data_IF_923140999449
#
_entry.id   IF_923140999449
#
_cell.length_a   1.000
_cell.length_b   1.000
_cell.length_c   1.000
_cell.angle_alpha   90.00
_cell.angle_beta   90.00
_cell.angle_gamma   90.00
#
_symmetry.space_group_name_H-M   'P 1'
#
loop_
_entity.id
_entity.type
_entity.pdbx_description
1 polymer ?
#
# COMPACT_ATOMS: atom_id res chain seq x y z
N UNK A 1 -42.09 -60.51 -8.87
CA UNK A 1 -42.05 -60.85 -10.23
C UNK A 1 -42.62 -59.95 -11.07
N UNK A 2 -42.57 -58.55 -12.12
CA UNK A 2 -42.89 -58.48 -13.26
C UNK A 2 -44.43 -57.65 -13.34
N UNK A 3 -44.42 -56.72 -14.13
CA UNK A 3 -43.87 -55.71 -14.73
C UNK A 3 -44.87 -54.76 -15.23
N UNK A 4 -44.36 -53.44 -15.03
CA UNK A 4 -44.81 -52.30 -16.09
C UNK A 4 -46.22 -51.81 -16.37
N UNK A 5 -45.96 -50.72 -16.15
CA UNK A 5 -46.60 -49.47 -17.01
C UNK A 5 -47.57 -49.10 -17.46
N UNK A 6 -48.36 -48.18 -18.35
CA UNK A 6 -48.39 -47.08 -18.16
C UNK A 6 -49.72 -45.87 -18.03
N UNK A 7 -49.59 -44.62 -18.19
CA UNK A 7 -50.40 -43.63 -18.64
C UNK A 7 -51.94 -43.38 -18.30
N UNK A 8 -52.41 -42.14 -18.06
CA UNK A 8 -52.38 -40.51 -18.75
C UNK A 8 -53.30 -39.76 -17.85
N UNK A 9 -52.98 -38.31 -17.50
CA UNK A 9 -53.82 -37.11 -17.54
C UNK A 9 -53.57 -36.05 -16.62
N UNK A 10 -52.78 -35.12 -17.69
CA UNK A 10 -52.67 -33.82 -17.66
C UNK A 10 -52.55 -33.09 -16.61
N UNK A 11 -51.67 -32.46 -16.01
CA UNK A 11 -51.06 -30.48 -16.45
C UNK A 11 -51.50 -29.68 -16.09
N UNK A 12 -50.65 -28.79 -15.85
CA UNK A 12 -50.67 -27.32 -15.27
C UNK A 12 -51.48 -26.91 -14.07
N UNK A 13 -50.22 -26.05 -12.67
CA UNK A 13 -49.92 -24.75 -12.73
C UNK A 13 -48.92 -24.34 -11.82
N UNK A 14 -48.00 -23.37 -12.09
CA UNK A 14 -47.53 -22.60 -11.89
C UNK A 14 -47.59 -22.93 -9.96
N UNK A 15 -45.85 -22.39 -9.70
CA UNK A 15 -45.38 -21.68 -8.69
C UNK A 15 -45.78 -20.56 -8.30
N UNK A 16 -45.42 -20.75 -6.66
CA UNK A 16 -45.14 -19.85 -5.77
C UNK A 16 -45.09 -20.29 -4.08
N UNK A 17 -44.01 -19.95 -3.77
CA UNK A 17 -44.04 -19.76 -1.91
C UNK A 17 -43.77 -21.08 -1.33
N UNK A 18 -42.31 -20.75 -0.61
CA UNK A 18 -41.90 -19.87 0.18
C UNK A 18 -40.81 -20.53 0.88
N UNK A 19 -39.72 -20.72 0.88
CA UNK A 19 -38.42 -20.87 1.66
C UNK A 19 -37.98 -19.80 2.68
N UNK A 20 -38.71 -19.20 3.66
CA UNK A 20 -37.56 -18.43 4.45
C UNK A 20 -36.94 -19.16 4.72
N UNK A 21 -35.19 -18.35 4.42
CA UNK A 21 -33.97 -18.31 4.89
C UNK A 21 -33.51 -17.56 6.07
N UNK A 22 -33.40 -17.80 7.35
CA UNK A 22 -32.86 -17.01 8.12
C UNK A 22 -31.46 -17.68 8.07
N UNK A 23 -30.22 -16.96 8.16
CA UNK A 23 -28.87 -16.60 9.45
C UNK A 23 -27.94 -18.06 9.59
N UNK A 24 -27.07 -17.77 9.20
CA UNK A 24 -25.80 -18.56 9.27
C UNK A 24 -24.94 -19.72 8.24
N UNK A 25 -24.68 -19.51 7.35
CA UNK A 25 -23.62 -20.87 6.45
C UNK A 25 -22.62 -20.93 7.53
N UNK A 26 -23.20 -22.36 8.63
CA UNK A 26 -22.20 -23.42 9.24
C UNK A 26 -21.02 -23.84 8.35
N UNK A 27 -19.99 -23.11 8.64
CA UNK A 27 -18.82 -23.82 7.70
C UNK A 27 -19.11 -25.10 8.06
N UNK A 28 -18.25 -25.58 6.72
CA UNK A 28 -18.09 -27.24 6.61
C UNK A 28 -17.14 -27.75 7.68
N UNK A 29 -16.89 -28.89 7.75
CA UNK A 29 -15.41 -29.20 8.56
C UNK A 29 -14.17 -28.79 7.80
N UNK A 30 -14.63 -29.13 6.35
CA UNK A 30 -13.31 -29.24 5.64
C UNK A 30 -13.37 -26.79 5.70
N UNK A 31 -13.87 -26.74 5.44
CA UNK A 31 -14.09 -24.99 5.07
C UNK A 31 -12.90 -24.96 6.78
N UNK A 32 -13.26 -25.21 7.87
CA UNK A 32 -12.15 -25.32 9.02
C UNK A 32 -10.89 -25.24 9.11
N UNK A 33 -11.15 -26.43 8.91
CA UNK A 33 -9.30 -27.48 8.34
C UNK A 33 -8.56 -26.39 7.28
N UNK A 34 -9.22 -25.81 6.06
CA UNK A 34 -8.99 -25.07 5.61
C UNK A 34 -8.41 -23.67 5.87
N UNK A 35 -9.29 -23.09 6.21
CA UNK A 35 -9.06 -21.70 7.20
C UNK A 35 -8.05 -21.83 8.22
N UNK A 36 -8.00 -23.08 8.85
CA UNK A 36 -6.56 -23.17 10.18
C UNK A 36 -5.01 -23.74 9.15
N UNK A 37 -4.99 -23.89 8.39
CA UNK A 37 -4.11 -24.49 7.81
C UNK A 37 -3.57 -23.24 6.97
N UNK A 38 -4.77 -21.92 6.36
CA UNK A 38 -3.89 -21.14 6.10
C UNK A 38 -3.04 -20.23 6.89
N UNK A 39 -3.79 -19.89 8.14
CA UNK A 39 -3.51 -19.51 9.44
C UNK A 39 -2.53 -20.10 9.64
N UNK A 40 -2.27 -20.39 9.26
CA UNK A 40 -0.81 -21.65 9.89
C UNK A 40 0.51 -20.83 8.83
N UNK A 41 0.28 -20.60 7.78
CA UNK A 41 1.00 -20.94 6.81
C UNK A 41 1.46 -19.64 6.58
N UNK A 42 0.49 -18.19 7.14
CA UNK A 42 0.86 -17.33 7.27
C UNK A 42 1.82 -16.97 8.42
N UNK A 43 1.43 -17.41 9.51
CA UNK A 43 1.69 -17.37 10.71
C UNK A 43 3.50 -18.27 10.05
N UNK A 44 3.70 -19.53 9.90
CA UNK A 44 5.52 -19.41 9.28
C UNK A 44 5.66 -18.60 7.98
N UNK A 45 5.56 -18.11 7.54
CA UNK A 45 5.74 -17.05 6.77
C UNK A 45 6.41 -15.82 7.61
N UNK A 46 5.39 -14.90 8.90
CA UNK A 46 6.26 -13.91 9.06
C UNK A 46 7.20 -14.10 9.98
N UNK A 47 7.17 -15.42 10.62
CA UNK A 47 8.59 -16.27 11.30
C UNK A 47 9.70 -16.49 10.46
N UNK A 48 9.80 -16.77 9.37
CA UNK A 48 10.70 -16.59 8.46
C UNK A 48 11.01 -15.52 7.30
N UNK A 49 10.01 -14.55 8.01
CA UNK A 49 10.38 -13.39 6.55
C UNK A 49 11.47 -12.79 7.09
N UNK A 50 12.17 -12.71 5.46
CA UNK A 50 13.22 -12.18 5.06
C UNK A 50 13.09 -11.21 3.80
N UNK A 51 13.87 -10.36 3.38
CA UNK A 51 14.28 -9.61 1.99
C UNK A 51 14.39 -10.70 1.41
N UNK A 52 13.08 -10.46 0.36
CA UNK A 52 13.31 -11.51 -0.87
C UNK A 52 13.98 -11.12 -2.25
N UNK A 53 14.84 -11.30 -3.01
CA UNK A 53 15.06 -11.11 -3.93
C UNK A 53 13.88 -10.53 -5.17
N UNK A 54 14.36 -9.65 -6.33
CA UNK A 54 13.89 -9.37 -7.39
C UNK A 54 12.63 -10.41 -7.70
N UNK A 55 13.74 -11.60 -8.23
CA UNK A 55 13.36 -12.81 -9.33
C UNK A 55 12.24 -13.66 -8.18
N UNK A 56 12.52 -13.48 -6.99
CA UNK A 56 11.74 -14.11 -6.34
C UNK A 56 10.22 -13.40 -5.92
N UNK A 57 10.32 -11.73 -5.61
CA UNK A 57 9.36 -10.96 -5.86
C UNK A 57 8.09 -11.47 -7.19
N UNK A 58 8.90 -11.37 -8.17
CA UNK A 58 8.70 -11.53 -10.03
C UNK A 58 7.79 -12.99 -10.15
N UNK A 59 7.16 -13.94 -9.03
CA UNK A 59 6.78 -14.76 -9.14
C UNK A 59 5.14 -14.69 -9.02
N UNK A 60 4.02 -15.49 -10.14
CA UNK A 60 2.62 -15.34 -10.07
C UNK A 60 1.87 -15.15 -8.36
N UNK A 61 1.13 -14.17 -7.98
CA UNK A 61 0.77 -14.11 -6.91
C UNK A 61 0.33 -15.23 -6.54
N UNK A 62 -0.32 -16.44 -7.27
CA UNK A 62 -1.08 -17.31 -6.67
C UNK A 62 0.26 -18.23 -6.38
N UNK A 63 1.60 -18.80 -6.80
CA UNK A 63 2.87 -18.97 -6.20
C UNK A 63 3.09 -18.55 -4.84
N UNK A 64 3.19 -17.12 -4.41
CA UNK A 64 3.56 -16.46 -3.14
C UNK A 64 3.00 -17.39 -2.02
N UNK A 65 3.77 -16.94 -0.88
CA UNK A 65 2.78 -17.49 0.35
C UNK A 65 2.03 -16.36 0.64
N UNK A 66 2.56 -15.22 0.12
CA UNK A 66 1.91 -13.98 0.13
C UNK A 66 1.33 -13.06 -0.63
N UNK A 67 0.13 -12.39 -0.86
CA UNK A 67 -0.19 -11.75 -1.70
C UNK A 67 -1.55 -12.17 -2.24
N UNK A 68 -1.81 -13.33 -2.01
CA UNK A 68 -3.09 -13.94 -2.58
C UNK A 68 -4.68 -13.08 -2.29
N UNK A 69 -5.42 -14.41 -2.97
CA UNK A 69 -6.87 -13.75 -2.94
C UNK A 69 -7.30 -15.22 -2.33
N UNK A 70 -7.25 -14.99 -0.69
CA UNK A 70 -8.32 -16.14 0.09
C UNK A 70 -9.51 -16.61 -0.50
N UNK A 71 -10.03 -17.59 -0.77
CA UNK A 71 -11.56 -17.69 -0.56
C UNK A 71 -12.42 -18.39 0.51
N UNK A 72 -11.30 -18.67 1.55
CA UNK A 72 -11.75 -19.48 2.88
C UNK A 72 -11.26 -18.35 4.28
N UNK A 73 -10.59 -17.24 4.46
CA UNK A 73 -10.53 -16.76 5.25
C UNK A 73 -12.08 -15.35 5.64
N UNK A 74 -12.13 -15.30 6.67
CA UNK A 74 -13.55 -14.75 7.36
C UNK A 74 -12.95 -13.68 8.21
N UNK A 75 -14.14 -12.33 8.66
CA UNK A 75 -13.76 -11.41 9.90
C UNK A 75 -13.66 -12.14 11.14
N UNK A 76 -14.17 -13.32 11.28
CA UNK A 76 -14.30 -14.05 12.65
C UNK A 76 -13.22 -14.53 12.74
N UNK A 77 -12.22 -14.93 11.87
CA UNK A 77 -10.63 -15.07 12.44
C UNK A 77 -9.68 -14.23 12.94
N UNK A 78 -10.47 -13.12 13.15
CA UNK A 78 -9.62 -11.66 13.53
C UNK A 78 -10.21 -11.46 14.77
N UNK A 79 -9.25 -11.55 16.08
CA UNK A 79 -9.68 -10.08 17.19
C UNK A 79 -9.47 -8.50 16.51
N UNK A 80 -10.37 -8.12 16.54
CA UNK A 80 -10.11 -6.90 16.35
C UNK A 80 -9.53 -6.28 17.65
N UNK A 81 -8.25 -5.15 17.58
CA UNK A 81 -7.85 -4.45 18.48
C UNK A 81 -7.92 -2.95 18.48
N UNK A 82 -7.54 -2.27 18.22
CA UNK A 82 -7.54 -1.11 17.90
C UNK A 82 -7.69 -0.70 16.16
N UNK A 83 -8.65 0.32 15.58
CA UNK A 83 -8.72 1.38 15.02
C UNK A 83 -7.05 1.80 15.13
N UNK A 84 -6.18 2.25 13.38
CA UNK A 84 -4.86 2.54 12.92
C UNK A 84 -4.97 3.97 12.46
N UNK A 85 -6.36 3.59 11.53
CA UNK A 85 -6.26 5.02 10.70
C UNK A 85 -8.02 4.81 10.35
N UNK A 86 -8.42 5.79 9.59
CA UNK A 86 -9.62 6.10 8.93
C UNK A 86 -9.52 6.90 7.72
N UNK A 87 -9.68 6.11 6.30
CA UNK A 87 -9.30 7.25 5.20
C UNK A 87 -11.04 7.18 4.85
N UNK A 88 -11.57 7.77 3.16
CA UNK A 88 -12.88 8.24 3.40
C UNK A 88 -13.78 7.34 2.92
N UNK A 89 -13.15 5.61 2.54
CA UNK A 89 -14.27 4.68 2.54
C UNK A 89 -13.19 3.32 3.15
N UNK A 90 -12.26 3.90 3.73
CA UNK A 90 -11.11 2.36 4.31
C UNK A 90 -11.12 2.42 5.57
N UNK A 91 -11.06 2.05 6.77
CA UNK A 91 -10.65 2.09 7.94
C UNK A 91 -9.76 0.42 8.06
N UNK A 92 -8.84 0.82 8.59
CA UNK A 92 -7.49 0.13 9.09
C UNK A 92 -7.28 -0.46 10.95
N UNK A 93 -7.20 -1.65 10.80
CA UNK A 93 -7.90 -2.18 12.29
C UNK A 93 -6.34 -2.71 12.22
N UNK A 94 -5.45 -2.65 13.69
CA UNK A 94 -4.77 -3.61 14.14
C UNK A 94 -5.42 -4.93 15.08
N UNK A 95 -5.19 -6.05 14.51
CA UNK A 95 -5.65 -7.18 14.35
C UNK A 95 -4.60 -8.94 14.48
N UNK A 96 -5.42 -9.59 15.81
CA UNK A 96 -4.35 -10.44 15.77
C UNK A 96 -5.26 -11.88 14.90
N UNK A 97 -4.67 -12.98 15.08
CA UNK A 97 -5.41 -14.42 14.44
C UNK A 97 -6.44 -14.21 15.92
N UNK A 98 -7.88 -15.02 16.17
CA UNK A 98 -8.54 -15.33 17.19
C UNK A 98 -8.15 -16.23 17.46
N UNK A 99 -8.19 -17.00 18.61
CA UNK A 99 -7.79 -17.66 19.55
C UNK A 99 -6.17 -18.38 19.36
N UNK A 100 -5.43 -17.54 18.58
CA UNK A 100 -4.06 -17.74 18.68
C UNK A 100 -3.37 -17.45 20.09
N UNK A 101 -2.20 -18.82 20.37
CA UNK A 101 -1.87 -19.51 21.39
C UNK A 101 -0.35 -19.37 21.49
N UNK A 102 0.39 -19.16 22.23
CA UNK A 102 1.64 -19.19 22.60
C UNK A 102 2.08 -17.78 21.74
N UNK A 103 3.48 -18.18 20.88
CA UNK A 103 4.09 -17.13 20.39
C UNK A 103 3.16 -16.34 18.88
N UNK A 104 2.08 -17.11 18.53
CA UNK A 104 1.30 -16.35 17.70
C UNK A 104 0.33 -15.65 18.09
N UNK A 105 -0.24 -15.40 19.37
CA UNK A 105 -0.37 -14.42 20.60
C UNK A 105 0.05 -13.00 19.99
N UNK A 106 1.30 -12.85 19.91
CA UNK A 106 1.59 -11.58 19.47
C UNK A 106 2.01 -11.24 18.23
N UNK A 107 1.42 -12.10 17.62
CA UNK A 107 1.23 -11.54 15.83
C UNK A 107 0.67 -10.72 15.64
N UNK A 108 0.26 -9.76 14.83
CA UNK A 108 -0.31 -8.67 14.49
C UNK A 108 0.06 -8.21 13.37
N UNK A 109 -1.35 -7.60 12.64
CA UNK A 109 -1.45 -7.45 11.48
C UNK A 109 -2.73 -6.26 10.92
N UNK A 110 -2.47 -5.20 10.24
CA UNK A 110 -3.58 -4.43 10.29
C UNK A 110 -4.04 -4.83 8.91
N UNK A 111 -5.04 -5.07 9.30
CA UNK A 111 -6.54 -5.38 8.45
C UNK A 111 -7.04 -4.15 7.86
N UNK A 112 -7.20 -3.71 6.90
CA UNK A 112 -7.75 -2.48 5.79
C UNK A 112 -9.08 -3.13 5.07
N UNK A 113 -10.51 -2.48 6.15
CA UNK A 113 -11.77 -3.14 5.53
C UNK A 113 -12.20 -2.02 4.54
N UNK A 114 -12.61 -1.82 3.96
CA UNK A 114 -13.40 -1.56 2.55
C UNK A 114 -14.70 -1.75 2.11
N UNK A 115 -15.67 -0.67 2.65
CA UNK A 115 -17.39 -1.11 2.66
C UNK A 115 -17.80 -0.73 0.57
N UNK A 116 -17.80 -1.78 0.30
CA UNK A 116 -18.58 -2.09 -0.77
C UNK A 116 -19.31 -0.83 -1.57
N UNK A 117 -20.12 -0.25 -0.63
CA UNK A 117 -21.09 0.30 -1.17
C UNK A 117 -20.78 1.82 -1.07
N UNK A 118 -19.42 2.40 -0.02
CA UNK A 118 -18.79 3.34 -0.12
C UNK A 118 -17.76 3.37 -1.28
N UNK A 119 -16.92 2.35 -1.52
CA UNK A 119 -16.22 2.47 -3.00
C UNK A 119 -17.33 2.32 -4.27
N UNK A 120 -18.64 2.16 -4.37
CA UNK A 120 -19.05 2.44 -5.56
C UNK A 120 -19.75 3.43 -5.30
N UNK A 121 -19.95 3.99 -4.30
CA UNK A 121 -20.61 5.41 -4.80
C UNK A 121 -20.02 6.21 -4.87
N UNK A 122 -18.38 5.94 -4.31
CA UNK A 122 -17.46 7.06 -4.63
C UNK A 122 -16.37 7.22 -5.98
N UNK A 123 -17.11 5.82 -6.37
CA UNK A 123 -16.49 5.67 -8.30
C UNK A 123 -15.02 4.91 -7.96
N UNK A 124 -15.05 4.26 -6.12
CA UNK A 124 -13.66 4.30 -6.27
C UNK A 124 -13.47 2.26 -6.82
N UNK A 125 -13.84 1.65 -7.19
CA UNK A 125 -13.89 0.33 -7.33
C UNK A 125 -12.49 0.20 -8.53
N UNK A 126 -12.05 0.96 -9.50
CA UNK A 126 -11.07 0.45 -10.40
C UNK A 126 -9.36 0.98 -9.27
N UNK A 127 -9.54 1.85 -8.60
CA UNK A 127 -8.75 2.55 -7.60
C UNK A 127 -8.38 1.03 -6.24
N UNK A 128 -9.79 0.14 -6.16
CA UNK A 128 -9.21 -0.58 -4.87
C UNK A 128 -8.64 -1.76 -5.91
N UNK A 129 -9.21 -1.84 -6.67
CA UNK A 129 -8.56 -3.25 -7.52
C UNK A 129 -7.40 -3.03 -7.73
N UNK A 130 -7.08 -2.02 -8.66
CA UNK A 130 -5.52 -1.26 -9.23
C UNK A 130 -4.55 -1.51 -7.50
N UNK A 131 -4.87 -0.65 -6.42
CA UNK A 131 -4.48 -1.04 -5.61
C UNK A 131 -4.13 -2.19 -4.76
N UNK A 132 -5.21 -3.19 -4.59
CA UNK A 132 -4.57 -4.94 -4.59
C UNK A 132 -4.07 -5.60 -5.64
N UNK A 133 -4.21 -5.31 -6.30
CA UNK A 133 -3.22 -6.10 -7.09
C UNK A 133 -2.04 -5.00 -7.58
N UNK A 134 -1.71 -4.10 -7.52
CA UNK A 134 -0.19 -4.04 -7.31
C UNK A 134 0.33 -4.13 -6.43
N UNK A 135 -0.62 -4.09 -4.97
CA UNK A 135 -0.03 -4.99 -3.25
C UNK A 135 0.74 -6.14 -3.74
N UNK A 136 -0.17 -7.07 -4.34
CA UNK A 136 -0.07 -8.70 -4.52
C UNK A 136 1.11 -8.34 -5.33
N UNK A 137 1.40 -8.07 -6.59
CA UNK A 137 2.49 -7.86 -7.74
C UNK A 137 4.35 -7.94 -6.65
N UNK A 138 4.26 -6.86 -5.56
CA UNK A 138 5.20 -6.03 -4.71
C UNK A 138 4.96 -7.05 -3.75
N UNK A 139 3.99 -7.67 -3.31
CA UNK A 139 4.20 -8.68 -1.60
C UNK A 139 5.57 -9.18 -1.74
N UNK A 140 6.31 -9.24 -0.53
CA UNK A 140 7.60 -9.50 -0.22
C UNK A 140 8.39 -8.26 -0.22
N UNK A 141 8.93 -7.37 -1.29
CA UNK A 141 9.83 -6.31 -1.03
C UNK A 141 10.05 -5.62 0.44
N UNK A 142 11.27 -5.69 0.81
CA UNK A 142 11.47 -5.14 2.33
C UNK A 142 10.82 -4.09 2.57
N UNK A 143 11.00 -3.10 2.02
CA UNK A 143 10.64 -1.41 2.22
C UNK A 143 9.36 -1.37 1.54
N UNK A 144 8.48 -2.02 0.82
CA UNK A 144 6.95 -2.01 0.65
C UNK A 144 5.89 -2.87 1.87
N UNK A 145 5.10 -2.24 2.12
CA UNK A 145 3.87 -2.91 2.60
C UNK A 145 3.65 -4.04 2.33
N UNK A 146 4.13 -5.37 2.78
CA UNK A 146 3.42 -6.69 2.26
C UNK A 146 1.96 -6.94 2.62
N UNK A 147 1.16 -6.95 1.49
CA UNK A 147 -0.38 -7.18 1.73
C UNK A 147 -0.38 -8.78 1.63
N UNK A 148 -0.47 -9.56 2.95
CA UNK A 148 -0.50 -11.04 3.17
C UNK A 148 -1.66 -11.68 2.59
N UNK A 149 -2.74 -11.08 2.30
CA UNK A 149 -3.75 -11.81 1.85
C UNK A 149 -4.93 -10.90 1.29
N UNK A 150 -5.97 -10.65 0.71
CA UNK A 150 -7.14 -10.16 0.37
C UNK A 150 -8.08 -11.05 0.49
N UNK A 151 -9.77 -10.72 1.31
CA UNK A 151 -10.81 -11.53 0.92
C UNK A 151 -11.90 -10.79 0.82
N UNK A 152 -13.01 -11.21 1.13
CA UNK A 152 -14.27 -10.43 1.20
C UNK A 152 -15.48 -11.36 1.95
N UNK A 153 -16.38 -10.70 2.10
CA UNK A 153 -17.60 -11.13 2.20
C UNK A 153 -18.37 -10.31 1.95
N UNK A 154 -20.32 -10.40 2.03
CA UNK A 154 -21.00 -9.78 1.27
C UNK A 154 -20.95 -8.14 1.34
N UNK A 155 -20.76 -7.47 1.94
CA UNK A 155 -20.67 -6.20 1.91
C UNK A 155 -19.09 -5.05 1.78
N UNK A 156 -17.83 -6.27 2.72
CA UNK A 156 -16.73 -5.03 2.60
C UNK A 156 -15.82 -6.54 2.16
N UNK A 157 -14.47 -5.27 1.16
CA UNK A 157 -13.66 -5.97 0.88
C UNK A 157 -12.52 -5.72 1.94
N UNK A 158 -11.42 -6.81 2.36
CA UNK A 158 -10.30 -6.70 3.35
C UNK A 158 -8.94 -6.83 2.63
N UNK A 159 -7.97 -6.33 3.23
CA UNK A 159 -6.76 -6.83 3.41
C UNK A 159 -5.92 -6.88 4.38
N UNK A 160 -5.59 -7.96 4.80
CA UNK A 160 -4.48 -8.22 5.87
C UNK A 160 -3.18 -7.96 5.32
N UNK A 161 -2.79 -6.88 5.74
CA UNK A 161 -1.16 -5.90 5.50
C UNK A 161 -0.41 -6.22 6.94
N UNK A 162 0.90 -6.39 6.50
CA UNK A 162 1.72 -6.44 8.04
C UNK A 162 2.08 -4.95 8.16
N UNK A 163 2.15 -5.27 9.96
CA UNK A 163 1.54 -4.51 10.82
C UNK A 163 3.24 -3.33 10.69
N UNK A 164 3.06 -2.23 10.99
CA UNK A 164 4.37 -1.55 10.96
C UNK A 164 4.11 -0.04 12.57
N UNK A 165 4.97 -0.63 13.77
CA UNK A 165 4.24 0.26 14.54
C UNK A 165 5.29 1.24 14.75
N UNK A 166 6.32 1.78 14.11
CA UNK A 166 6.82 3.08 14.26
C UNK A 166 5.89 4.15 13.89
N UNK A 167 4.71 3.97 12.86
CA UNK A 167 4.00 5.01 12.27
C UNK A 167 4.64 5.92 11.57
N UNK A 168 4.28 6.98 11.26
CA UNK A 168 4.18 8.11 10.20
C UNK A 168 5.89 8.28 10.23
N UNK A 169 6.61 8.73 9.31
CA UNK A 169 8.21 9.17 9.51
C UNK A 169 7.56 10.80 9.25
N UNK A 170 6.32 11.43 8.47
CA UNK A 170 5.82 12.90 9.00
C UNK A 170 6.14 13.21 10.53
N UNK A 171 5.39 12.53 11.29
CA UNK A 171 5.47 12.61 12.88
C UNK A 171 6.68 12.64 13.73
N UNK A 172 8.19 11.84 12.83
CA UNK A 172 9.27 12.06 13.34
C UNK A 172 10.21 13.18 12.85
N UNK A 173 10.12 13.71 11.45
CA UNK A 173 9.83 14.85 10.39
C UNK A 173 9.98 16.28 11.51
N UNK A 174 8.71 16.02 12.15
CA UNK A 174 7.78 17.23 12.83
C UNK A 174 8.46 17.87 13.85
N UNK A 175 8.77 16.50 14.34
CA UNK A 175 9.67 16.45 16.06
C UNK A 175 10.66 17.23 15.79
N UNK A 176 11.57 16.19 14.85
CA UNK A 176 13.24 16.83 14.59
C UNK A 176 13.35 18.33 14.39
N UNK A 177 12.36 18.57 13.25
CA UNK A 177 12.15 19.49 12.41
C UNK A 177 12.81 19.56 11.28
N UNK A 178 13.82 18.95 11.03
CA UNK A 178 14.50 18.16 10.15
C UNK A 178 15.27 16.79 10.22
N UNK A 179 15.58 16.25 9.24
CA UNK A 179 16.94 15.49 9.60
C UNK A 179 18.25 15.70 9.14
N UNK A 180 18.78 15.03 9.75
CA UNK A 180 20.45 14.79 9.68
C UNK A 180 20.53 14.31 8.10
N UNK A 181 22.25 15.09 7.64
CA UNK A 181 22.06 14.36 5.90
C UNK A 181 22.34 12.76 6.21
N UNK A 182 22.81 12.19 7.18
CA UNK A 182 23.19 10.62 6.88
C UNK A 182 21.54 9.93 6.73
N UNK A 183 20.86 10.18 7.97
CA UNK A 183 19.53 10.18 8.27
C UNK A 183 18.88 10.29 6.75
N UNK A 184 18.68 11.77 6.54
CA UNK A 184 18.38 11.11 4.92
C UNK A 184 18.45 11.00 4.09
N UNK A 185 19.93 10.35 3.86
CA UNK A 185 20.61 9.78 3.26
C UNK A 185 20.33 8.24 3.12
N UNK A 186 19.84 7.73 4.19
CA UNK A 186 19.30 6.57 4.26
C UNK A 186 18.23 6.00 4.02
N UNK A 187 17.36 6.50 4.27
CA UNK A 187 15.70 6.63 4.39
C UNK A 187 15.78 6.87 2.72
N UNK A 188 16.53 7.73 1.81
CA UNK A 188 16.43 8.17 0.04
C UNK A 188 17.06 6.89 -0.71
N UNK A 189 17.67 6.27 0.07
CA UNK A 189 18.13 5.00 -0.50
C UNK A 189 17.00 3.75 -0.08
N UNK A 190 16.81 3.40 0.78
CA UNK A 190 15.50 2.70 0.72
C UNK A 190 14.40 3.06 -0.08
N UNK A 191 13.96 4.37 -1.04
CA UNK A 191 13.31 4.88 -1.53
C UNK A 191 13.27 4.47 -2.85
N UNK A 192 15.13 4.98 -3.44
CA UNK A 192 15.85 4.42 -4.23
C UNK A 192 15.33 2.74 -5.09
N UNK A 193 15.79 2.28 -4.19
CA UNK A 193 15.25 0.88 -3.99
C UNK A 193 14.15 0.39 -4.11
N UNK A 194 13.15 0.82 -3.99
CA UNK A 194 12.00 0.82 -3.50
C UNK A 194 11.24 1.44 -5.15
N UNK A 195 11.78 2.55 -5.91
CA UNK A 195 11.70 2.89 -7.26
C UNK A 195 12.02 2.02 -8.14
N UNK A 196 13.28 1.66 -7.84
CA UNK A 196 14.01 0.58 -9.28
C UNK A 196 12.95 -0.29 -8.80
N UNK A 197 12.54 -0.88 -7.79
CA UNK A 197 11.65 -2.42 -8.33
C UNK A 197 10.29 -2.10 -9.23
N UNK A 198 9.61 -0.74 -8.83
CA UNK A 198 8.26 -0.18 -9.30
C UNK A 198 8.22 -0.15 -10.85
N UNK A 199 9.69 0.36 -11.08
CA UNK A 199 10.03 1.20 -12.25
C UNK A 199 10.39 0.11 -13.24
N UNK A 200 11.88 -0.69 -12.95
CA UNK A 200 12.35 -1.37 -13.59
C UNK A 200 11.81 -2.98 -13.69
N UNK A 201 11.40 -2.99 -12.83
CA UNK A 201 10.76 -4.88 -13.00
C UNK A 201 8.79 -5.22 -12.80
N UNK A 202 8.17 -4.08 -12.44
CA UNK A 202 6.59 -3.51 -12.09
C UNK A 202 6.29 -3.24 -13.27
N UNK A 203 6.98 -2.20 -13.87
CA UNK A 203 6.38 -0.77 -14.73
C UNK A 203 5.81 -0.27 -14.08
N UNK A 204 5.33 0.23 -12.97
CA UNK A 204 4.36 0.72 -12.04
C UNK A 204 5.05 2.21 -11.66
N UNK A 205 4.75 3.24 -12.01
CA UNK A 205 3.93 4.52 -10.98
C UNK A 205 3.76 4.38 -9.62
N UNK A 206 4.37 5.12 -8.67
CA UNK A 206 3.23 5.22 -7.19
C UNK A 206 2.41 6.04 -6.95
N UNK A 207 2.99 7.17 -7.26
CA UNK A 207 2.53 8.59 -7.80
C UNK A 207 2.18 9.37 -6.70
N UNK A 208 2.36 9.02 -5.45
CA UNK A 208 1.49 9.98 -4.04
C UNK A 208 2.58 9.62 -3.14
N UNK A 209 3.76 9.70 -3.30
CA UNK A 209 5.17 9.91 -2.65
C UNK A 209 5.30 11.17 -1.60
N UNK A 210 5.10 11.01 0.18
CA UNK A 210 4.96 12.03 0.66
C UNK A 210 5.39 11.50 2.29
N UNK A 211 5.96 11.70 3.41
CA UNK A 211 6.37 11.35 4.76
C UNK A 211 5.03 10.73 5.22
N UNK A 212 3.67 11.17 5.27
CA UNK A 212 2.71 10.77 5.64
C UNK A 212 2.06 8.84 4.79
N UNK A 213 2.77 8.94 4.23
CA UNK A 213 2.52 7.68 3.02
C UNK A 213 3.97 6.60 3.13
N UNK A 214 4.53 7.04 4.41
CA UNK A 214 5.58 6.51 4.76
C UNK A 214 5.68 5.98 6.19
N UNK A 215 5.78 4.73 6.74
CA UNK A 215 6.03 4.32 8.22
C UNK A 215 7.66 4.01 8.37
N UNK A 216 7.56 3.30 9.50
CA UNK A 216 8.94 3.15 10.16
C UNK A 216 8.37 2.19 10.90
N UNK A 217 9.18 0.99 10.51
CA UNK A 217 9.31 -0.64 11.45
C UNK A 217 9.36 -0.57 12.60
N UNK A 218 9.57 -1.97 13.60
CA UNK A 218 10.44 -1.89 14.62
C UNK A 218 12.18 -1.94 14.54
N UNK A 219 13.06 -1.90 13.46
CA UNK A 219 13.91 -1.94 13.40
C UNK A 219 14.66 -0.75 12.89
N UNK A 220 13.14 0.21 12.88
CA UNK A 220 14.10 1.49 12.20
C UNK A 220 13.47 1.80 10.41
N UNK A 221 13.24 0.81 9.88
CA UNK A 221 13.32 0.64 8.35
C UNK A 221 12.01 1.51 7.52
N UNK A 222 12.40 2.21 6.63
CA UNK A 222 11.08 2.46 5.92
C UNK A 222 10.19 1.46 5.27
N UNK A 223 8.90 1.34 5.56
CA UNK A 223 7.48 0.81 4.63
C UNK A 223 6.47 2.12 3.73
N UNK A 224 6.89 1.49 2.49
CA UNK A 224 5.93 2.07 2.02
C UNK A 224 4.93 1.78 1.90
N UNK A 225 3.62 2.90 1.76
CA UNK A 225 2.16 1.96 1.83
C UNK A 225 1.17 3.03 1.32
N UNK A 226 0.06 2.63 1.38
CA UNK A 226 -0.69 2.98 0.29
C UNK A 226 -0.46 3.27 -1.47
N UNK A 227 -0.87 2.23 -1.71
CA UNK A 227 -0.79 2.39 -3.52
C UNK A 227 -2.15 2.07 -4.23
N UNK A 228 -3.38 3.18 -3.20
CA UNK A 228 -4.47 3.85 -3.99
C UNK A 228 -3.97 4.84 -5.43
N UNK A 229 -3.09 5.41 -5.14
CA UNK A 229 -2.80 6.10 -6.88
C UNK A 229 -1.45 5.60 -7.48
N UNK A 230 -1.26 4.17 -7.31
CA UNK A 230 -0.33 3.71 -7.79
C UNK A 230 -0.71 3.30 -9.25
N UNK A 231 0.07 2.72 -10.45
CA UNK A 231 -0.06 2.49 -12.06
C UNK A 231 0.36 1.80 -12.63
N UNK A 232 0.70 0.78 -13.34
CA UNK A 232 1.05 0.38 -14.43
C UNK A 232 1.27 0.61 -15.61
N UNK A 233 2.50 1.12 -15.75
CA UNK A 233 2.19 2.43 -17.07
C UNK A 233 2.89 2.07 -18.35
N UNK A 234 2.90 0.79 -18.32
CA UNK A 234 3.53 -0.25 -19.91
C UNK A 234 3.99 0.45 -20.93
N UNK A 235 4.67 1.51 -20.42
CA UNK A 235 5.35 2.53 -22.11
C UNK A 235 4.19 3.18 -22.34
N UNK A 236 3.27 3.40 -21.90
CA UNK A 236 2.28 4.77 -22.00
C UNK A 236 1.84 5.90 -21.02
N UNK A 237 1.61 6.47 -21.26
CA UNK A 237 1.13 7.93 -20.39
C UNK A 237 -0.17 7.65 -20.05
N UNK A 238 0.08 8.33 -18.65
CA UNK A 238 -1.05 8.72 -17.97
C UNK A 238 -1.68 10.02 -17.98
N UNK A 239 -2.55 10.65 -17.65
CA UNK A 239 -3.13 12.03 -17.95
C UNK A 239 -3.97 12.29 -16.17
N UNK A 240 -4.35 11.47 -15.30
CA UNK A 240 -4.87 11.91 -14.47
C UNK A 240 -4.05 12.49 -12.94
N UNK A 241 -4.08 13.54 -13.16
CA UNK A 241 -4.34 14.42 -12.05
C UNK A 241 -4.38 13.87 -10.64
N UNK A 242 -3.53 13.34 -9.94
CA UNK A 242 -3.59 12.73 -8.68
C UNK A 242 -2.14 13.46 -7.85
N UNK A 243 -2.29 12.98 -6.44
CA UNK A 243 -1.08 13.14 -5.76
C UNK A 243 -1.35 14.75 -4.68
N UNK A 244 -0.49 14.50 -4.15
CA UNK A 244 -0.35 15.90 -2.80
C UNK A 244 0.29 17.14 -3.79
N UNK A 245 -0.16 18.48 -3.38
CA UNK A 245 0.02 19.55 -4.48
C UNK A 245 1.36 20.02 -4.47
N UNK A 246 2.27 20.04 -3.27
CA UNK A 246 3.75 20.53 -2.69
C UNK A 246 4.72 19.32 -3.66
N UNK A 247 4.14 17.86 -3.81
CA UNK A 247 5.07 16.85 -4.56
C UNK A 247 5.01 16.73 -5.89
N UNK A 248 3.43 17.52 -6.40
CA UNK A 248 3.17 17.09 -7.95
C UNK A 248 4.56 17.54 -8.65
N UNK A 249 4.74 16.76 -9.86
CA UNK A 249 5.51 17.03 -11.20
C UNK A 249 5.31 17.85 -11.94
N UNK A 250 5.98 19.29 -12.14
CA UNK A 250 5.66 20.24 -13.70
C UNK A 250 4.71 19.47 -14.68
N UNK A 251 4.99 18.42 -15.34
CA UNK A 251 4.41 17.28 -16.08
C UNK A 251 3.06 17.00 -15.88
N UNK A 252 2.46 17.01 -14.66
CA UNK A 252 1.13 16.53 -13.92
C UNK A 252 0.27 17.64 -14.17
N UNK A 253 0.89 18.77 -13.59
CA UNK A 253 0.16 20.16 -13.51
C UNK A 253 0.34 20.69 -14.55
N UNK A 254 0.96 20.12 -15.95
CA UNK A 254 0.86 20.98 -17.02
C UNK A 254 -0.16 19.44 -17.96
N UNK A 255 -0.42 18.38 -17.65
CA UNK A 255 -1.44 17.87 -18.27
C UNK A 255 -1.23 17.46 -19.36
N UNK A 256 0.71 17.57 -19.75
CA UNK A 256 1.25 17.15 -20.47
C UNK A 256 1.27 15.42 -21.07
N UNK A 257 1.04 14.34 -20.04
CA UNK A 257 1.08 13.09 -20.03
C UNK A 257 2.47 12.81 -18.96
N UNK A 258 2.64 11.78 -18.49
CA UNK A 258 3.11 11.47 -17.22
C UNK A 258 3.73 9.74 -17.25
N UNK A 259 4.64 9.89 -16.62
CA UNK A 259 4.83 8.33 -16.38
C UNK A 259 5.54 7.94 -15.00
N UNK A 260 6.71 6.98 -15.32
CA UNK A 260 7.55 6.89 -13.88
C UNK A 260 8.62 8.33 -13.41
N UNK A 261 8.29 8.72 -14.00
CA UNK A 261 9.90 10.17 -14.30
C UNK A 261 9.14 11.00 -12.88
N UNK A 262 7.78 10.79 -12.22
CA UNK A 262 7.16 11.46 -11.03
C UNK A 262 7.59 11.39 -10.18
N UNK A 263 7.58 10.31 -9.95
CA UNK A 263 7.98 9.30 -8.66
C UNK A 263 9.79 9.97 -8.36
N UNK A 264 10.73 10.42 -9.44
CA UNK A 264 11.58 10.82 -9.13
C UNK A 264 11.99 12.35 -8.59
N UNK A 265 10.81 12.83 -9.53
CA UNK A 265 10.98 14.42 -8.93
C UNK A 265 10.69 14.49 -7.41
N UNK A 266 9.47 13.43 -6.82
CA UNK A 266 8.77 13.41 -5.40
C UNK A 266 10.06 12.80 -4.81
N UNK A 267 10.74 12.53 -5.30
CA UNK A 267 11.84 11.80 -4.25
C UNK A 267 12.90 13.30 -3.63
N UNK A 268 12.96 14.13 -5.17
CA UNK A 268 13.61 15.38 -4.48
C UNK A 268 13.08 16.61 -3.45
N UNK A 269 11.60 16.03 -3.99
CA UNK A 269 10.57 16.91 -2.97
C UNK A 269 11.21 16.71 -1.55
N UNK A 270 11.05 15.26 -1.63
CA UNK A 270 11.32 14.30 -0.34
C UNK A 270 12.71 14.37 0.87
N UNK A 271 13.80 14.07 -0.26
CA UNK A 271 15.10 14.48 0.47
C UNK A 271 15.14 16.17 0.63
N UNK A 272 14.63 17.31 -0.17
CA UNK A 272 14.38 18.62 0.24
C UNK A 272 13.85 18.26 1.48
N UNK A 273 12.26 18.26 1.98
CA UNK A 273 12.07 18.24 3.04
C UNK A 273 12.68 17.74 3.86
N UNK A 274 13.16 16.80 4.03
CA UNK A 274 14.16 15.90 5.44
C UNK A 274 15.15 16.84 5.60
N UNK A 275 15.69 17.17 4.38
CA UNK A 275 16.73 17.86 5.17
C UNK A 275 16.74 19.72 5.60
N UNK A 276 15.68 20.25 5.49
CA UNK A 276 14.79 21.61 5.30
C UNK A 276 13.96 21.12 6.51
N UNK A 277 13.20 20.27 6.42
CA UNK A 277 11.88 20.71 7.65
C UNK A 277 10.42 20.75 6.94
N UNK A 278 10.43 21.35 5.65
CA UNK A 278 9.34 21.73 4.93
C UNK A 278 9.85 21.16 3.43
N UNK A 279 8.42 21.57 2.73
CA UNK A 279 8.75 21.25 1.17
C UNK A 279 9.52 22.93 0.18
N UNK A 280 10.16 22.00 -0.48
CA UNK A 280 10.85 23.83 -1.62
C UNK A 280 9.76 24.76 -1.99
N UNK A 281 8.47 24.17 -2.57
CA UNK A 281 7.26 24.90 -2.57
C UNK A 281 5.92 24.59 -1.94
N UNK A 282 5.69 25.75 -1.51
CA UNK A 282 4.61 26.22 -0.26
C UNK A 282 4.00 26.89 -0.71
N UNK A 283 2.06 27.38 -0.61
CA UNK A 283 1.67 27.91 -0.12
C UNK A 283 0.41 27.83 0.04
N UNK A 284 -0.48 28.61 0.81
CA UNK A 284 -1.76 28.51 1.02
C UNK A 284 -2.77 28.58 0.04
N UNK A 285 -2.40 28.84 -0.69
CA UNK A 285 -3.16 28.46 -2.57
C UNK A 285 -2.54 27.28 -3.51
N UNK A 286 -2.77 26.32 -3.23
CA UNK A 286 -2.37 25.49 -4.23
C UNK A 286 -2.09 25.74 -5.80
N UNK A 287 -3.21 27.10 -5.99
CA UNK A 287 -2.93 27.45 -7.66
C UNK A 287 -1.19 28.30 -7.41
N UNK A 288 -0.73 28.93 -6.21
CA UNK A 288 0.49 29.32 -6.07
C UNK A 288 1.55 28.70 -6.01
N UNK A 289 1.04 27.20 -5.60
CA UNK A 289 2.27 26.15 -5.63
C UNK A 289 2.15 25.40 -7.26
N UNK A 290 1.58 25.40 -7.51
CA UNK A 290 1.48 24.66 -9.26
C UNK A 290 2.20 26.08 -9.57
N UNK A 291 2.08 27.36 -9.83
CA UNK A 291 3.60 28.08 -10.07
C UNK A 291 4.25 28.32 -9.79
N UNK A 292 4.79 27.49 -8.71
CA UNK A 292 6.39 27.69 -8.25
C UNK A 292 6.76 26.54 -8.52
N UNK A 293 5.96 25.28 -8.44
CA UNK A 293 5.97 24.06 -9.03
C UNK A 293 6.84 24.15 -10.95
N UNK A 294 6.26 24.94 -11.34
CA UNK A 294 5.70 25.13 -13.17
C UNK A 294 7.15 26.27 -13.45
N UNK A 295 7.81 26.50 -12.67
CA UNK A 295 8.90 28.17 -12.39
C UNK A 295 10.22 27.06 -11.98
N UNK A 296 9.75 25.94 -11.24
CA UNK A 296 11.16 24.89 -10.94
C UNK A 296 12.17 25.83 -9.98
N UNK A 297 12.26 27.27 -9.93
CA UNK A 297 13.22 27.60 -8.65
C UNK A 297 13.21 27.14 -7.65
N UNK A 298 14.07 26.43 -7.14
CA UNK A 298 14.43 25.90 -5.86
C UNK A 298 15.08 27.00 -4.74
N UNK A 299 15.26 27.31 -3.53
CA UNK A 299 15.98 27.92 -2.65
C UNK A 299 16.59 26.75 -1.62
N UNK A 300 17.73 27.10 -1.92
CA UNK A 300 18.32 26.06 -0.66
C UNK A 300 19.40 26.50 0.71
N UNK A 301 19.26 26.26 1.80
CA UNK A 301 19.76 26.84 2.59
C UNK A 301 21.44 27.05 2.60
N UNK A 302 21.97 27.81 3.19
CA UNK A 302 23.46 28.37 2.98
C UNK A 302 24.15 26.67 3.49
N UNK A 303 24.00 26.42 4.66
CA UNK A 303 24.55 25.22 5.27
C UNK A 303 24.45 23.77 4.44
N UNK A 304 23.33 24.05 3.46
CA UNK A 304 23.33 22.55 2.82
C UNK A 304 24.03 22.21 2.06
N UNK A 305 24.84 20.98 1.84
CA UNK A 305 25.85 20.39 1.31
C UNK A 305 26.00 20.41 -0.35
N UNK A 306 27.15 20.74 -0.94
CA UNK A 306 26.72 21.36 -2.66
C UNK A 306 25.96 19.50 -3.02
N UNK A 307 26.61 18.25 -2.70
CA UNK A 307 26.28 17.08 -3.13
C UNK A 307 24.57 16.97 -2.54
N UNK A 308 24.28 17.41 -2.01
CA UNK A 308 22.83 17.34 -1.31
C UNK A 308 21.78 18.24 -2.19
N UNK A 309 22.52 19.83 -2.49
CA UNK A 309 21.77 20.79 -3.67
C UNK A 309 21.83 19.84 -4.94
N UNK A 310 23.03 19.13 -5.44
CA UNK A 310 23.51 18.39 -6.48
C UNK A 310 21.78 17.60 -6.70
N UNK A 311 22.06 16.69 -6.42
CA UNK A 311 20.65 15.51 -5.96
C UNK A 311 19.60 15.98 -6.30
N UNK A 312 19.22 16.81 -5.39
CA UNK A 312 17.75 17.54 -5.53
C UNK A 312 17.89 18.31 -6.44
N UNK A 313 18.74 19.31 -7.14
CA UNK A 313 18.64 19.59 -8.31
C UNK A 313 18.23 18.87 -9.80
N UNK A 314 19.20 17.74 -9.93
CA UNK A 314 19.09 17.49 -10.87
C UNK A 314 17.47 15.77 -10.81
N UNK A 315 17.06 15.80 -9.74
CA UNK A 315 15.70 14.96 -9.66
C UNK A 315 14.56 15.88 -9.71
N UNK A 316 14.57 17.35 -9.43
CA UNK A 316 14.07 18.15 -9.34
C UNK A 316 13.86 19.44 -10.68
N UNK A 317 14.51 18.47 -11.73
CA UNK A 317 14.71 18.82 -12.90
C UNK A 317 13.37 19.05 -14.18
N UNK A 318 12.96 20.20 -14.18
CA UNK A 318 11.64 20.63 -14.71
C UNK A 318 11.19 19.65 -16.70
N UNK A 319 12.61 19.58 -17.20
CA UNK A 319 12.83 19.21 -18.27
C UNK A 319 13.09 17.42 -18.07
N UNK A 320 12.25 16.88 -18.25
CA UNK A 320 11.83 15.60 -17.58
C UNK A 320 12.77 14.44 -18.84
N UNK A 321 13.54 14.90 -19.82
CA UNK A 321 14.30 14.17 -20.62
C UNK A 321 15.53 14.50 -20.04
N UNK A 322 15.90 15.39 -19.10
CA UNK A 322 17.14 15.72 -18.29
C UNK A 322 16.97 15.36 -16.86
N UNK A 323 16.04 15.16 -16.38
CA UNK A 323 15.88 14.35 -14.90
C UNK A 323 16.29 12.86 -14.81
N UNK A 324 17.15 13.28 -13.83
CA UNK A 324 17.95 12.14 -12.58
C UNK A 324 17.15 11.47 -12.37
N UNK A 325 16.76 9.84 -12.38
CA UNK A 325 16.40 8.85 -12.88
C UNK A 325 15.46 8.26 -14.19
N UNK A 326 15.06 9.34 -15.08
CA UNK A 326 14.84 9.31 -16.01
C UNK A 326 15.61 9.50 -17.48
N UNK A 327 16.92 9.45 -17.38
CA UNK A 327 18.02 9.59 -18.05
C UNK A 327 18.48 8.01 -18.18
N UNK A 328 19.17 7.82 -19.43
CA UNK A 328 20.13 6.40 -19.51
C UNK A 328 20.99 6.20 -18.33
N UNK A 329 20.19 4.98 -17.94
CA UNK A 329 21.04 4.52 -16.26
C UNK A 329 19.78 4.14 -15.78
N UNK A 330 18.84 4.99 -15.83
CA UNK A 330 17.47 5.03 -14.73
C UNK A 330 18.00 5.27 -13.70
N UNK A 331 17.68 4.31 -12.28
CA UNK A 331 17.52 4.15 -11.32
C UNK A 331 19.09 4.04 -10.66
N UNK A 332 19.90 3.21 -11.80
CA UNK A 332 21.46 2.95 -11.67
C UNK A 332 22.42 4.44 -11.67
N UNK A 333 21.57 5.65 -12.17
CA UNK A 333 22.41 6.73 -12.25
C UNK A 333 21.78 7.31 -11.26
N UNK A 334 20.82 7.54 -10.45
CA UNK A 334 20.57 8.06 -8.80
C UNK A 334 21.35 7.41 -8.20
N UNK A 335 21.60 5.69 -7.85
CA UNK A 335 22.37 5.17 -7.14
C UNK A 335 24.09 5.67 -7.25
N UNK A 336 24.27 6.01 -8.94
CA UNK A 336 25.88 6.51 -8.47
C UNK A 336 26.39 7.91 -8.08
N UNK A 337 25.12 8.76 -7.70
CA UNK A 337 25.37 10.23 -7.87
C UNK A 337 25.93 10.47 -6.69
N UNK A 338 27.08 11.48 -6.27
CA UNK A 338 28.11 11.18 -5.58
C UNK A 338 27.04 11.50 -3.98
N UNK A 339 26.17 12.65 -3.68
CA UNK A 339 25.43 12.05 -2.42
C UNK A 339 24.97 10.85 -2.08
N UNK A 340 25.12 10.03 -3.29
CA UNK A 340 25.35 8.27 -2.63
C UNK A 340 26.41 7.47 -2.39
N UNK A 341 27.49 8.75 -2.67
CA UNK A 341 28.90 7.88 -2.87
C UNK A 341 29.50 6.75 -1.69
N UNK A 342 29.22 6.79 -0.94
CA UNK A 342 29.66 5.95 0.73
C UNK A 342 27.77 4.91 1.18
N UNK A 343 27.38 4.69 0.11
CA UNK A 343 26.16 3.85 0.11
C UNK A 343 26.22 2.66 -0.25
N UNK A 344 26.33 1.42 0.92
CA UNK A 344 26.34 -0.22 0.45
C UNK A 344 24.58 -0.55 -0.01
N UNK A 345 24.43 -0.24 -1.38
CA UNK A 345 23.09 -0.51 -1.49
C UNK A 345 22.71 -2.09 -1.42
N UNK A 346 23.60 -3.20 -1.18
CA UNK A 346 22.99 -4.39 -1.11
C UNK A 346 22.80 -4.66 0.91
N UNK A 347 23.82 -3.84 1.63
CA UNK A 347 23.69 -3.70 3.45
C UNK A 347 22.16 -3.22 3.02
N UNK A 348 22.03 -1.88 2.68
CA UNK A 348 20.86 -1.34 2.72
C UNK A 348 19.23 -1.99 2.75
N UNK A 349 19.56 -2.71 1.36
CA UNK A 349 18.53 -4.34 0.82
C UNK A 349 18.15 -5.34 1.67
N UNK A 350 19.67 -5.72 2.06
CA UNK A 350 19.11 -6.53 3.15
C UNK A 350 19.21 -6.74 4.40
N UNK A 351 18.86 -5.26 4.49
CA UNK A 351 19.03 -4.79 6.09
C UNK A 351 20.09 -5.25 7.35
N UNK A 352 21.11 -5.14 6.78
CA UNK A 352 22.37 -5.57 7.44
C UNK A 352 22.54 -4.50 8.43
N UNK A 353 22.01 -3.46 8.51
CA UNK A 353 22.13 -2.37 9.51
C UNK A 353 20.75 -2.04 10.37
N UNK A 354 20.48 -1.62 11.40
CA UNK A 354 19.68 -0.61 11.33
C UNK A 354 19.09 -0.05 11.14
N UNK A 355 17.57 0.79 10.86
CA UNK A 355 17.69 2.28 10.59
C UNK A 355 17.53 3.07 11.78
N UNK A 356 17.90 4.39 11.16
CA UNK A 356 18.92 5.39 12.04
C UNK A 356 17.64 6.02 13.03
N UNK A 357 16.18 5.78 12.71
CA UNK A 357 15.57 6.27 13.70
C UNK A 357 14.71 4.60 14.36
N UNK A 358 15.21 4.31 15.15
CA UNK A 358 14.58 2.88 15.84
C UNK A 358 13.40 3.59 16.79
N UNK A 359 12.09 2.94 16.56
CA UNK A 359 10.99 3.31 17.67
C UNK A 359 11.14 2.80 19.05
N UNK A 360 10.45 3.59 20.04
CA UNK A 360 10.61 2.70 21.59
C UNK A 360 9.20 2.21 21.81
N UNK A 361 9.34 0.77 21.27
CA UNK A 361 8.29 0.33 21.89
C UNK A 361 7.73 -0.64 22.97
N UNK A 362 7.03 -0.41 23.58
CA UNK A 362 6.33 -1.79 24.83
C UNK A 362 6.30 -3.41 24.13
N UNK A 363 5.96 -3.49 23.00
CA UNK A 363 5.55 -4.96 22.55
C UNK A 363 5.24 -4.98 21.06
N UNK A 364 4.83 -6.04 20.19
CA UNK A 364 4.48 -6.11 19.04
C UNK A 364 3.28 -5.41 18.99
N UNK A 365 2.13 -5.27 19.57
CA UNK A 365 0.82 -5.10 19.66
C UNK A 365 0.68 -3.25 20.05
N UNK A 366 2.08 -2.40 19.75
CA UNK A 366 2.09 -1.51 20.36
C UNK A 366 1.18 -0.47 19.39
N UNK A 367 0.89 0.94 19.67
CA UNK A 367 -0.16 1.54 19.21
C UNK A 367 0.07 2.94 19.09
N UNK A 368 1.28 3.02 20.57
CA UNK A 368 1.11 5.00 20.70
C UNK A 368 1.95 5.53 19.71
N UNK A 369 1.94 5.25 18.45
CA UNK A 369 2.65 6.12 17.14
C UNK A 369 1.35 6.58 16.47
N UNK A 370 0.34 5.90 17.01
CA UNK A 370 -1.23 6.34 16.12
C UNK A 370 -1.94 7.21 16.92
N UNK A 371 -2.68 7.62 16.29
CA UNK A 371 -3.32 8.59 16.68
C UNK A 371 -5.37 7.72 17.47
N UNK A 372 -5.68 8.30 18.32
CA UNK A 372 -7.00 7.89 18.80
C UNK A 372 -8.32 7.85 17.53
N UNK A 373 -8.79 7.30 17.17
CA UNK A 373 -10.14 7.17 16.33
C UNK A 373 -11.73 6.79 17.02
N UNK A 374 -12.10 7.70 16.41
CA UNK A 374 -13.91 6.94 16.83
C UNK A 374 -14.45 5.62 16.29
N UNK A 375 -15.05 5.34 17.64
CA UNK A 375 -15.77 4.11 16.98
C UNK A 375 -16.22 3.81 15.45
N UNK A 376 -16.67 2.85 14.99
CA UNK A 376 -17.17 2.61 14.06
C UNK A 376 -18.55 2.82 13.33
N UNK A 377 -18.82 3.83 12.40
CA UNK A 377 -19.66 4.78 13.07
C UNK A 377 -20.70 3.43 12.08
N UNK A 378 -22.11 3.43 12.79
CA UNK A 378 -23.18 2.19 11.93
C UNK A 378 -23.37 2.76 10.14
N UNK A 379 -23.52 1.59 10.04
CA UNK A 379 -23.82 1.61 8.37
C UNK A 379 -24.99 2.40 7.99
N UNK A 380 -25.46 3.26 7.11
CA UNK A 380 -26.39 3.83 6.56
C UNK A 380 -27.09 3.04 5.53
N UNK A 381 -26.25 2.66 4.81
CA UNK A 381 -26.75 2.05 3.72
C UNK A 381 -26.23 0.47 3.40
N UNK A 382 -26.79 -0.57 3.41
CA UNK A 382 -26.62 -1.81 3.14
C UNK A 382 -26.18 -1.88 1.36
N UNK A 383 -25.26 -3.15 1.28
CA UNK A 383 -24.87 -3.75 -0.07
C UNK A 383 -26.29 -4.31 -0.50
N UNK A 384 -27.01 -3.94 -1.71
CA UNK A 384 -28.14 -4.30 -1.98
C UNK A 384 -27.92 -5.57 -3.21
N UNK A 385 -28.89 -6.78 -3.14
CA UNK A 385 -29.00 -7.45 -4.17
C UNK A 385 -29.24 -7.02 -5.52
N UNK A 386 -29.42 -5.97 -6.06
CA UNK A 386 -28.82 -5.22 -7.33
C UNK A 386 -27.70 -4.85 -7.29
N UNK A 387 -26.51 -4.06 -6.34
CA UNK A 387 -25.78 -3.95 -5.96
C UNK A 387 -24.90 -4.96 -6.25
N UNK A 388 -24.92 -6.26 -5.84
CA UNK A 388 -23.94 -7.43 -6.26
C UNK A 388 -23.89 -7.78 -7.46
N UNK A 389 -25.58 -7.87 -8.07
CA UNK A 389 -25.68 -7.66 -9.14
C UNK A 389 -24.53 -7.96 -10.70
N UNK A 390 -24.50 -6.27 -10.22
CA UNK A 390 -23.70 -5.22 -10.93
C UNK A 390 -22.39 -4.99 -10.42
N UNK A 391 -22.10 -5.45 -9.46
CA UNK A 391 -20.92 -5.54 -8.93
C UNK A 391 -19.48 -6.22 -8.59
N UNK A 392 -20.54 -7.46 -8.38
CA UNK A 392 -19.56 -8.55 -7.22
C UNK A 392 -18.03 -8.90 -8.14
N UNK A 393 -18.66 -9.45 -10.01
CA UNK A 393 -17.81 -9.42 -11.08
C UNK A 393 -15.79 -8.98 -10.69
N UNK A 394 -16.44 -7.68 -10.50
CA UNK A 394 -15.08 -6.36 -9.91
C UNK A 394 -14.76 -6.82 -8.74
N UNK A 395 -15.17 -7.45 -8.05
CA UNK A 395 -14.27 -8.06 -6.61
C UNK A 395 -14.09 -9.47 -6.83
N UNK A 396 -14.28 -9.90 -7.93
CA UNK A 396 -13.97 -11.83 -7.77
C UNK A 396 -12.65 -11.71 -7.14
N UNK A 397 -11.51 -11.59 -7.62
CA UNK A 397 -10.01 -11.53 -7.18
C UNK A 397 -10.20 -10.68 -5.55
N UNK A 398 -10.87 -10.37 -5.10
CA UNK A 398 -10.35 -10.28 -3.23
C UNK A 398 -10.97 -11.75 -3.27
#
# INVERSE_FOLDING_TARGET
>A
MSSHQPILQKITSRLHRGSQSNGGSQDSKEDLVQRENERRRLCEWDAEKRPLDYDQIMVEPSKKPVGHSSKVMRTEDFDLIKTLGTGTFARVWLVRFANAKGEDRDRVFALKKLRKVDVIRLKQVEHVRNERNVLASVAGHPFITTMVASFQDQDTLYMLLEYCPGGEVFSYLRRARRFNEATSQFYAAEIVLIFEFLHDKQGVAYRDLKPENILIDSEGHLKLVDFGFAKKVENRETYTLCGTPEYLAPEVIRNTGHGLSVDWWALGILIYEFLVGQPPFWDQNPMKIYEQIVEGKIRFPSAMSQDARDIISALCTVDVSKRLGNIRGGASAVKNHAWFKDTDWDAVYYRKCKGPIVPHLSGPADTRNFDEYEAEPRPKEQYTKELSEKYDWHFRDF
#
